data_IF_533520607410
#
_entry.id   IF_533520607410
#
_cell.length_a   1.000
_cell.length_b   1.000
_cell.length_c   1.000
_cell.angle_alpha   90.00
_cell.angle_beta   90.00
_cell.angle_gamma   90.00
#
_symmetry.space_group_name_H-M   'P 1'
#
loop_
_entity.id
_entity.type
_entity.pdbx_description
1 polymer ?
#
# COMPACT_ATOMS: atom_id res chain seq x y z
N UNK A 1 -5.40 36.41 32.34
CA UNK A 1 -5.81 35.35 31.59
C UNK A 1 -4.76 34.06 31.76
N UNK A 2 -5.17 33.10 31.72
CA UNK A 2 -3.82 32.23 32.37
C UNK A 2 -4.13 31.44 30.52
N UNK A 3 -2.75 31.43 30.54
CA UNK A 3 -2.08 30.92 29.03
C UNK A 3 -2.15 29.51 29.26
N UNK A 4 -2.89 28.73 27.74
CA UNK A 4 -3.05 27.41 28.33
C UNK A 4 -1.87 26.91 27.15
N UNK A 5 -1.22 25.97 27.68
CA UNK A 5 -0.05 25.27 26.97
C UNK A 5 -0.03 23.96 26.88
N UNK A 6 -0.62 23.11 25.78
CA UNK A 6 -0.04 21.77 25.63
C UNK A 6 1.15 21.31 25.62
N UNK A 7 1.86 20.30 26.07
CA UNK A 7 3.43 19.96 26.23
C UNK A 7 3.01 18.55 25.47
N UNK A 8 4.05 18.05 24.82
CA UNK A 8 4.13 16.83 24.54
C UNK A 8 5.55 16.25 24.26
N UNK A 9 5.97 15.35 24.91
CA UNK A 9 7.63 14.58 24.54
C UNK A 9 7.02 13.34 24.02
N UNK A 10 8.47 12.86 22.89
CA UNK A 10 8.20 11.72 22.05
C UNK A 10 9.65 11.42 22.08
N UNK A 11 9.79 9.83 22.55
CA UNK A 11 10.74 9.22 22.46
C UNK A 11 10.84 7.88 21.48
N UNK A 12 11.64 7.97 20.26
CA UNK A 12 11.85 6.56 19.53
C UNK A 12 12.69 6.00 19.55
N UNK A 13 13.39 4.58 19.62
CA UNK A 13 14.11 3.86 19.56
C UNK A 13 13.71 2.45 19.14
N UNK A 14 14.88 2.43 17.97
CA UNK A 14 14.76 1.34 17.21
C UNK A 14 16.37 0.62 16.82
N UNK A 15 16.36 -0.44 17.45
CA UNK A 15 17.11 -2.01 17.33
C UNK A 15 16.97 -2.40 16.14
N UNK A 16 17.93 -3.19 14.97
CA UNK A 16 17.66 -4.10 14.82
C UNK A 16 19.02 -5.04 13.89
N UNK A 17 18.89 -6.28 13.80
CA UNK A 17 20.00 -6.63 13.13
C UNK A 17 20.03 -7.36 12.02
N UNK A 18 20.46 -7.70 11.13
CA UNK A 18 20.67 -8.63 10.04
C UNK A 18 21.73 -9.62 10.17
N UNK A 19 20.79 -11.08 9.79
CA UNK A 19 21.55 -12.47 9.92
C UNK A 19 21.29 -12.73 7.99
N UNK A 20 22.33 -13.45 7.40
CA UNK A 20 22.01 -13.96 6.06
C UNK A 20 22.61 -15.08 5.96
N UNK A 21 21.97 -16.03 4.93
CA UNK A 21 23.01 -17.29 4.87
C UNK A 21 22.60 -17.51 3.19
N UNK A 22 24.04 -17.63 2.58
CA UNK A 22 24.09 -18.19 0.91
C UNK A 22 23.42 -19.57 0.98
N UNK A 23 22.95 -19.86 0.43
CA UNK A 23 22.82 -21.04 -0.46
C UNK A 23 23.16 -21.00 -2.04
N UNK A 24 23.28 -21.96 -2.56
CA UNK A 24 23.86 -22.27 -4.28
C UNK A 24 22.65 -21.43 -4.75
N UNK A 25 21.20 -21.63 -4.74
CA UNK A 25 20.34 -21.24 -5.21
C UNK A 25 19.89 -19.81 -5.02
N UNK A 26 19.80 -18.93 -4.08
CA UNK A 26 19.56 -17.81 -3.09
C UNK A 26 19.83 -17.52 -2.10
N UNK A 27 20.25 -16.44 -0.98
CA UNK A 27 20.63 -15.98 -0.18
C UNK A 27 19.48 -15.22 0.38
N UNK A 28 18.98 -16.01 1.71
CA UNK A 28 18.31 -15.89 2.96
C UNK A 28 18.26 -14.85 3.91
N UNK A 29 17.89 -13.61 4.03
CA UNK A 29 18.40 -13.14 5.08
C UNK A 29 17.13 -12.37 6.03
N UNK A 30 17.34 -12.64 7.30
CA UNK A 30 16.30 -12.72 8.36
C UNK A 30 16.76 -11.22 9.18
N UNK A 31 15.53 -10.36 9.57
CA UNK A 31 15.83 -9.13 10.31
C UNK A 31 15.63 -8.89 10.97
N UNK A 32 15.44 -9.50 12.32
CA UNK A 32 14.86 -9.10 13.85
C UNK A 32 15.01 -7.25 13.78
N UNK A 33 13.94 -7.11 14.02
CA UNK A 33 13.75 -5.28 15.03
C UNK A 33 13.24 -5.53 16.26
N UNK A 34 13.50 -4.68 17.17
CA UNK A 34 12.72 -3.99 18.20
C UNK A 34 12.54 -2.76 17.97
N UNK A 35 11.37 -2.16 18.32
CA UNK A 35 11.40 -0.98 18.41
C UNK A 35 10.20 -0.06 19.91
N UNK A 36 10.60 0.56 20.55
CA UNK A 36 10.17 1.25 21.63
C UNK A 36 9.40 2.51 21.39
N UNK A 37 8.33 3.11 21.33
CA UNK A 37 8.24 4.34 21.00
C UNK A 37 6.77 4.59 22.18
N UNK A 38 7.46 6.21 22.29
CA UNK A 38 6.77 6.52 23.70
C UNK A 38 6.51 8.40 23.14
N UNK A 39 4.82 8.15 23.69
CA UNK A 39 4.52 9.84 23.99
C UNK A 39 4.28 10.08 25.16
N UNK A 40 4.25 11.13 25.63
CA UNK A 40 3.60 11.37 26.79
C UNK A 40 3.34 12.83 26.74
N UNK A 41 2.04 13.64 26.62
CA UNK A 41 1.02 14.53 26.28
C UNK A 41 0.74 14.96 27.90
N UNK A 42 0.68 16.37 28.02
CA UNK A 42 0.10 16.78 28.97
C UNK A 42 -1.10 16.67 29.66
N UNK A 43 -1.66 16.13 30.58
CA UNK A 43 -3.74 16.31 30.93
C UNK A 43 -3.97 17.36 31.01
N UNK A 44 -4.71 18.07 29.97
CA UNK A 44 -5.47 18.74 29.93
C UNK A 44 -6.72 18.57 28.63
N UNK A 45 -8.00 18.79 29.34
CA UNK A 45 -9.43 18.47 28.42
C UNK A 45 -9.42 19.73 27.39
N UNK A 46 -8.29 20.12 26.72
CA UNK A 46 -8.52 21.05 25.62
C UNK A 46 -9.05 20.36 24.60
N UNK A 47 -10.05 21.21 23.63
CA UNK A 47 -11.10 21.12 22.62
C UNK A 47 -10.29 20.83 21.45
N UNK A 48 -9.84 19.69 20.85
CA UNK A 48 -9.35 18.96 19.57
C UNK A 48 -9.55 19.90 18.80
N UNK A 49 -8.83 20.41 18.12
CA UNK A 49 -9.08 21.52 16.87
C UNK A 49 -8.88 20.83 15.58
N UNK A 50 -7.70 19.81 15.68
CA UNK A 50 -7.30 18.89 14.82
C UNK A 50 -7.25 17.25 14.81
N UNK A 51 -6.68 17.18 13.58
CA UNK A 51 -5.97 15.20 13.80
C UNK A 51 -4.61 15.45 14.57
N UNK A 52 -4.12 16.62 14.03
CA UNK A 52 -2.16 16.61 14.74
C UNK A 52 -2.76 16.65 16.45
N UNK A 53 -3.47 17.17 17.06
CA UNK A 53 -3.59 17.20 18.13
C UNK A 53 -4.15 15.99 19.26
N UNK A 54 -4.32 15.13 18.55
CA UNK A 54 -4.56 14.02 18.94
C UNK A 54 -3.22 13.06 19.24
N UNK A 55 -2.42 13.78 20.67
CA UNK A 55 -1.40 13.20 21.10
C UNK A 55 -1.88 12.34 22.28
N UNK A 56 -2.21 11.07 22.38
CA UNK A 56 -2.69 10.40 23.46
C UNK A 56 -1.34 9.44 23.73
N UNK A 57 -1.59 9.25 25.18
CA UNK A 57 -0.22 8.92 25.85
C UNK A 57 -0.02 7.56 25.35
N UNK A 58 0.58 7.06 24.76
CA UNK A 58 1.95 5.97 24.26
C UNK A 58 2.94 5.50 24.61
N UNK A 59 2.84 4.04 24.82
CA UNK A 59 4.16 3.14 24.92
C UNK A 59 4.17 1.70 24.36
N UNK A 60 4.42 1.94 23.09
CA UNK A 60 4.33 0.73 22.02
C UNK A 60 5.88 -0.16 22.25
N UNK A 61 5.87 -1.11 22.48
CA UNK A 61 6.72 -2.02 22.13
C UNK A 61 6.41 -2.64 20.80
N UNK A 62 7.03 -3.26 19.78
CA UNK A 62 6.93 -3.55 18.36
C UNK A 62 7.91 -4.40 18.34
N UNK A 63 7.49 -5.55 18.06
CA UNK A 63 8.78 -6.98 17.46
C UNK A 63 8.40 -7.09 16.41
N UNK A 64 9.39 -7.00 15.41
CA UNK A 64 8.84 -7.65 14.14
C UNK A 64 10.53 -8.53 13.70
N UNK A 65 10.00 -9.28 12.82
CA UNK A 65 10.48 -10.55 12.57
C UNK A 65 10.63 -10.32 10.67
N UNK A 66 11.10 -9.43 9.82
CA UNK A 66 11.79 -9.79 8.40
C UNK A 66 12.37 -10.46 7.96
N UNK A 67 11.95 -11.46 6.79
CA UNK A 67 12.13 -12.27 6.11
C UNK A 67 12.52 -11.97 4.71
N UNK A 68 13.06 -11.86 3.97
CA UNK A 68 13.55 -11.69 2.75
C UNK A 68 14.29 -12.97 2.23
N UNK A 69 14.24 -13.22 0.75
CA UNK A 69 14.73 -14.49 -0.31
C UNK A 69 15.18 -13.41 -1.73
N UNK A 70 17.01 -13.31 -1.80
CA UNK A 70 17.47 -12.76 -2.71
C UNK A 70 17.78 -13.66 -3.29
N UNK A 71 17.67 -13.42 -4.69
CA UNK A 71 18.31 -14.69 -6.02
C UNK A 71 18.62 -13.48 -6.96
N UNK A 72 20.26 -13.68 -7.52
CA UNK A 72 21.29 -13.33 -8.30
C UNK A 72 21.04 -11.47 -8.54
N UNK A 73 21.07 -11.49 -7.02
CA UNK A 73 21.15 -10.00 -6.60
C UNK A 73 19.55 -9.04 -6.38
N UNK A 74 18.68 -9.81 -7.13
CA UNK A 74 17.15 -9.49 -6.67
C UNK A 74 16.71 -9.84 -5.37
N UNK A 75 15.36 -8.85 -4.69
CA UNK A 75 14.69 -9.26 -4.20
C UNK A 75 13.43 -10.37 -4.71
N UNK A 76 13.49 -11.16 -4.40
CA UNK A 76 12.44 -12.72 -5.03
C UNK A 76 11.00 -12.47 -3.98
N UNK A 77 11.52 -12.71 -2.50
CA UNK A 77 10.19 -12.63 -1.74
C UNK A 77 10.64 -11.75 -0.51
N UNK A 78 9.49 -11.65 -0.14
CA UNK A 78 9.45 -10.66 1.68
C UNK A 78 8.39 -11.47 2.28
N UNK A 79 8.60 -11.45 3.48
CA UNK A 79 8.04 -11.67 4.67
C UNK A 79 8.03 -11.39 6.00
N UNK A 80 7.09 -10.31 6.12
CA UNK A 80 7.60 -9.37 7.75
C UNK A 80 6.12 -10.31 8.53
N UNK A 81 6.26 -10.66 9.80
CA UNK A 81 5.69 -10.83 10.79
C UNK A 81 5.96 -9.44 11.93
N UNK A 82 5.19 -8.58 12.20
CA UNK A 82 4.95 -7.85 13.40
C UNK A 82 3.75 -7.62 14.48
N UNK A 83 4.30 -7.75 15.57
CA UNK A 83 3.45 -7.83 16.81
C UNK A 83 3.98 -6.54 17.64
N UNK A 84 3.12 -5.77 18.13
CA UNK A 84 2.94 -4.24 19.00
C UNK A 84 2.60 -4.86 19.88
N UNK A 85 2.82 -4.04 20.86
CA UNK A 85 2.03 -4.13 22.56
C UNK A 85 2.02 -2.76 22.82
N UNK A 86 0.79 -2.04 23.67
CA UNK A 86 0.68 -1.36 23.97
C UNK A 86 0.53 -0.70 25.80
N UNK A 87 1.45 -0.41 26.14
CA UNK A 87 1.46 -0.82 28.46
C UNK A 87 0.08 0.42 28.78
N UNK A 88 -0.05 1.13 27.56
CA UNK A 88 -1.12 2.19 28.44
C UNK A 88 -2.52 1.76 27.98
N UNK A 89 -2.63 0.43 26.79
CA UNK A 89 -4.56 0.05 26.29
C UNK A 89 -4.50 -0.64 27.46
N UNK A 90 -4.46 -0.93 28.78
CA UNK A 90 -4.94 -1.50 30.00
C UNK A 90 -4.90 -3.03 29.96
N UNK A 91 -5.93 -3.72 30.06
CA UNK A 91 -6.36 -5.09 29.55
C UNK A 91 -5.94 -5.87 28.69
N UNK A 92 -5.96 -5.15 27.32
CA UNK A 92 -5.50 -5.50 26.14
C UNK A 92 -4.24 -4.73 25.47
N UNK A 93 -3.12 -5.12 26.30
CA UNK A 93 -1.76 -4.46 25.52
C UNK A 93 -1.43 -4.70 24.34
N UNK A 94 -1.96 -5.77 23.41
CA UNK A 94 -1.40 -6.36 22.63
C UNK A 94 -2.16 -5.91 21.34
N UNK A 95 -1.52 -5.40 20.51
CA UNK A 95 -1.83 -4.76 18.84
C UNK A 95 -2.03 -5.76 18.13
N UNK A 96 -2.57 -5.59 17.29
CA UNK A 96 -3.20 -6.28 16.17
C UNK A 96 -1.89 -7.33 15.61
N UNK A 97 -2.11 -7.99 15.40
CA UNK A 97 -0.59 -8.93 14.79
C UNK A 97 -0.75 -8.83 13.12
N UNK A 98 0.53 -8.01 12.86
CA UNK A 98 0.29 -7.44 11.22
C UNK A 98 1.50 -8.74 10.44
N UNK A 99 0.74 -9.03 9.45
CA UNK A 99 1.80 -9.97 8.51
C UNK A 99 1.65 -9.28 6.54
N UNK A 100 3.14 -8.59 6.91
CA UNK A 100 2.97 -8.63 5.75
C UNK A 100 3.71 -9.62 4.59
N UNK A 101 3.59 -9.70 2.98
CA UNK A 101 4.31 -10.59 2.55
C UNK A 101 4.16 -9.74 0.94
N UNK A 102 5.60 -9.98 0.43
CA UNK A 102 5.31 -9.73 -1.24
C UNK A 102 6.45 -10.67 -1.61
N UNK A 103 5.92 -11.25 -3.04
CA UNK A 103 6.68 -12.16 -4.34
C UNK A 103 6.58 -11.06 -5.30
N UNK A 104 7.81 -10.76 -5.68
CA UNK A 104 8.07 -9.90 -6.81
C UNK A 104 8.63 -10.71 -7.98
N UNK A 105 9.15 -11.65 -8.50
CA UNK A 105 9.18 -12.71 -9.38
C UNK A 105 8.34 -13.47 -9.43
N UNK A 106 8.39 -13.77 -10.92
CA UNK A 106 7.39 -14.69 -11.69
C UNK A 106 5.79 -14.52 -11.32
N UNK A 107 4.87 -14.28 -10.14
CA UNK A 107 3.73 -13.87 -10.32
C UNK A 107 3.86 -13.00 -9.19
N UNK A 108 3.99 -11.54 -9.58
CA UNK A 108 3.75 -10.28 -8.41
C UNK A 108 2.71 -10.70 -7.78
N UNK A 109 3.18 -11.00 -6.48
CA UNK A 109 1.72 -10.67 -4.88
C UNK A 109 2.27 -9.94 -3.90
N UNK A 110 1.36 -9.43 -3.69
CA UNK A 110 1.84 -8.10 -2.21
C UNK A 110 0.23 -8.83 -1.06
N UNK A 111 0.35 -9.14 -0.12
CA UNK A 111 -0.59 -9.23 0.93
C UNK A 111 -0.28 -8.55 2.44
N UNK A 112 -1.01 -8.14 2.67
CA UNK A 112 -1.12 -7.01 3.94
C UNK A 112 -2.64 -7.77 5.15
N UNK A 113 -2.37 -8.38 5.70
CA UNK A 113 -3.26 -8.62 6.75
C UNK A 113 -2.93 -8.35 8.23
N UNK A 114 -3.87 -8.03 9.20
CA UNK A 114 -3.82 -7.27 10.79
C UNK A 114 -4.96 -8.27 11.18
N UNK A 115 -4.49 -9.20 12.31
CA UNK A 115 -5.25 -9.82 13.46
C UNK A 115 -5.80 -9.49 14.56
N UNK A 116 -6.77 -9.61 14.90
CA UNK A 116 -6.75 -9.22 16.62
C UNK A 116 -6.47 -10.20 17.39
N UNK A 117 -6.20 -10.11 18.19
CA UNK A 117 -5.59 -11.62 19.28
C UNK A 117 -6.99 -11.38 20.02
N UNK A 118 -7.69 -10.45 20.43
CA UNK A 118 -8.92 -10.11 21.44
C UNK A 118 -10.20 -11.08 20.73
N UNK A 119 -10.19 -10.54 19.60
CA UNK A 119 -11.28 -10.77 18.58
C UNK A 119 -11.67 -11.72 18.34
N UNK A 120 -10.30 -12.25 17.74
CA UNK A 120 -10.07 -13.51 17.02
C UNK A 120 -10.27 -13.63 15.29
N UNK A 121 -10.81 -12.04 15.37
CA UNK A 121 -10.94 -11.60 13.97
C UNK A 121 -9.58 -11.31 13.12
N UNK A 122 -10.00 -11.34 11.72
CA UNK A 122 -9.07 -10.73 10.73
C UNK A 122 -9.60 -9.09 10.84
N UNK A 123 -9.08 -8.17 10.85
CA UNK A 123 -9.56 -6.59 10.86
C UNK A 123 -9.20 -6.04 9.29
N UNK A 124 -8.12 -6.54 9.12
CA UNK A 124 -7.47 -5.96 7.74
C UNK A 124 -7.02 -6.90 6.74
N UNK A 125 -7.46 -6.79 5.19
CA UNK A 125 -6.91 -7.98 4.48
C UNK A 125 -6.55 -7.20 3.01
N UNK A 126 -5.21 -6.89 2.95
CA UNK A 126 -5.34 -6.27 1.28
C UNK A 126 -4.26 -7.56 0.71
N UNK A 127 -5.16 -7.67 -0.41
CA UNK A 127 -3.95 -8.81 -1.69
C UNK A 127 -3.78 -8.07 -2.85
N UNK A 128 -2.75 -7.58 -3.77
CA UNK A 128 -2.87 -7.56 -5.08
C UNK A 128 -1.93 -8.60 -5.70
N UNK A 129 -2.45 -8.97 -7.01
CA UNK A 129 -2.05 -10.15 -8.01
C UNK A 129 -1.66 -9.23 -9.03
N UNK A 130 -0.46 -9.46 -10.15
CA UNK A 130 -0.08 -9.13 -10.78
C UNK A 130 0.36 -9.78 -12.58
N UNK A 131 -0.11 -10.12 -13.60
CA UNK A 131 0.07 -11.19 -14.12
C UNK A 131 0.34 -10.47 -15.73
N UNK A 132 1.55 -10.31 -16.18
CA UNK A 132 2.14 -9.97 -17.05
C UNK A 132 2.09 -11.42 -18.63
N UNK A 133 0.95 -11.48 -19.34
CA UNK A 133 0.90 -12.51 -20.40
C UNK A 133 0.85 -11.98 -21.61
N UNK A 134 2.43 -12.30 -22.08
CA UNK A 134 2.48 -11.50 -23.76
C UNK A 134 1.91 -10.55 -23.67
N UNK A 135 1.32 -9.71 -24.44
CA UNK A 135 1.34 -7.89 -24.21
C UNK A 135 0.29 -7.87 -23.63
N UNK A 136 -0.54 -8.36 -22.36
CA UNK A 136 -1.35 -8.21 -21.58
C UNK A 136 -0.88 -8.19 -20.25
N UNK A 137 -1.36 -7.10 -19.33
CA UNK A 137 -0.86 -7.25 -18.13
C UNK A 137 -2.69 -7.18 -17.26
N UNK A 138 -2.58 -8.41 -16.40
CA UNK A 138 -3.76 -8.39 -15.52
C UNK A 138 -3.66 -8.44 -14.08
N UNK A 139 -4.36 -6.94 -13.74
CA UNK A 139 -4.50 -7.12 -12.27
C UNK A 139 -5.54 -6.97 -11.02
N UNK A 140 -5.62 -8.15 -10.04
CA UNK A 140 -6.41 -8.45 -9.47
C UNK A 140 -6.53 -7.82 -7.86
N UNK A 141 -7.03 -6.95 -7.27
CA UNK A 141 -6.87 -6.47 -6.27
C UNK A 141 -7.94 -6.98 -5.27
N UNK A 142 -7.68 -7.37 -3.70
CA UNK A 142 -8.90 -7.45 -2.78
C UNK A 142 -8.38 -6.34 -1.86
N UNK A 143 -9.40 -6.25 -1.16
CA UNK A 143 -9.10 -5.04 0.06
C UNK A 143 -10.56 -5.45 1.19
N UNK A 144 -10.16 -5.38 2.07
CA UNK A 144 -11.57 -5.90 3.27
C UNK A 144 -10.74 -5.45 4.51
N UNK A 145 -11.70 -4.24 5.04
CA UNK A 145 -11.70 -3.74 6.49
C UNK A 145 -12.67 -3.88 7.37
N UNK A 146 -12.59 -4.64 8.88
CA UNK A 146 -13.89 -5.17 9.33
C UNK A 146 -14.66 -3.77 9.86
N UNK A 147 -13.61 -2.69 10.50
CA UNK A 147 -13.92 -1.62 10.95
C UNK A 147 -14.89 -0.99 10.39
N UNK A 148 -14.39 -0.26 8.98
CA UNK A 148 -15.08 0.63 7.98
C UNK A 148 -15.90 -0.60 7.09
N UNK A 149 -16.55 -1.47 7.63
CA UNK A 149 -17.18 -2.66 6.45
C UNK A 149 -17.13 -2.71 5.50
N UNK A 150 -15.47 -2.51 4.65
CA UNK A 150 -15.30 -2.48 3.43
C UNK A 150 -15.27 -4.15 2.73
N UNK A 151 -15.57 -3.89 1.84
CA UNK A 151 -15.05 -5.18 0.90
C UNK A 151 -14.58 -5.14 -0.53
N UNK A 152 -14.05 -4.63 -1.14
CA UNK A 152 -13.70 -4.21 -2.59
C UNK A 152 -12.66 -5.08 -3.24
N UNK A 153 -13.30 -5.74 -4.12
CA UNK A 153 -12.60 -6.24 -5.35
C UNK A 153 -12.33 -5.26 -6.26
N UNK A 154 -10.86 -5.33 -7.23
CA UNK A 154 -10.74 -4.74 -8.41
C UNK A 154 -9.78 -5.79 -9.63
N UNK A 155 -10.36 -5.29 -10.71
CA UNK A 155 -9.78 -6.07 -11.64
C UNK A 155 -9.65 -5.24 -12.90
N UNK A 156 -7.98 -5.49 -12.77
CA UNK A 156 -7.69 -4.31 -14.13
C UNK A 156 -7.25 -5.29 -15.44
N UNK A 157 -7.10 -4.62 -16.61
CA UNK A 157 -6.30 -5.47 -17.67
C UNK A 157 -6.18 -4.26 -18.56
N UNK A 158 -4.49 -4.35 -18.83
CA UNK A 158 -3.75 -3.67 -19.87
C UNK A 158 -3.60 -4.55 -21.04
N UNK A 159 -4.06 -3.88 -21.83
CA UNK A 159 -3.68 -4.67 -23.04
C UNK A 159 -3.38 -4.06 -24.07
N UNK A 160 -2.18 -4.29 -24.79
CA UNK A 160 -1.39 -3.31 -25.90
C UNK A 160 -1.35 -4.51 -27.64
N UNK A 161 -1.99 -4.58 -28.34
CA UNK A 161 -2.16 -5.18 -29.48
C UNK A 161 -1.08 -4.79 -30.53
N UNK A 162 -0.46 -3.72 -30.38
CA UNK A 162 0.55 -2.91 -31.38
C UNK A 162 1.46 -1.80 -30.42
N UNK A 163 2.12 -1.58 -31.11
CA UNK A 163 3.66 -0.74 -29.89
C UNK A 163 2.68 0.59 -30.06
N UNK A 164 1.77 0.76 -31.03
CA UNK A 164 1.14 2.21 -31.04
C UNK A 164 -0.23 2.44 -29.85
N UNK A 165 -0.94 1.57 -29.69
CA UNK A 165 -2.26 1.24 -29.23
C UNK A 165 -2.22 0.85 -27.46
N UNK A 166 -2.04 0.90 -27.16
CA UNK A 166 -2.84 0.93 -25.47
C UNK A 166 -4.11 1.03 -25.01
N UNK A 167 -4.84 0.05 -24.65
CA UNK A 167 -6.32 -0.12 -24.19
C UNK A 167 -5.98 -0.62 -22.59
N UNK A 168 -6.43 0.35 -21.70
CA UNK A 168 -6.67 0.02 -20.40
C UNK A 168 -8.21 -0.82 -20.01
N UNK A 169 -8.89 -1.14 -18.91
CA UNK A 169 -9.65 -1.52 -18.75
C UNK A 169 -9.74 -1.82 -17.15
N UNK A 170 -10.35 -0.93 -15.79
CA UNK A 170 -10.11 -1.36 -14.72
C UNK A 170 -11.66 -1.01 -14.35
N UNK A 171 -11.99 -2.38 -13.42
CA UNK A 171 -13.20 -2.01 -12.26
C UNK A 171 -12.94 -2.46 -10.64
N UNK A 172 -13.68 -1.63 -10.54
CA UNK A 172 -14.01 -1.63 -8.43
C UNK A 172 -15.55 -1.97 -8.31
N UNK A 173 -15.65 -3.54 -7.56
CA UNK A 173 -16.74 -3.91 -7.02
C UNK A 173 -16.78 -3.81 -5.58
N UNK A 174 -17.64 -3.17 -5.15
CA UNK A 174 -18.01 -3.38 -3.34
C UNK A 174 -18.86 -4.27 -3.18
N UNK A 175 -19.01 -5.22 -1.99
CA UNK A 175 -19.61 -6.30 -1.86
C UNK A 175 -20.54 -6.14 -0.79
N UNK A 176 -20.06 -5.16 -0.26
CA UNK A 176 -21.24 -4.95 1.03
C UNK A 176 -22.24 -3.96 0.92
N UNK A 177 -22.64 -3.57 -0.55
CA UNK A 177 -24.25 -3.07 -1.16
C UNK A 177 -23.66 -2.61 -2.34
N UNK A 178 -22.50 -1.71 -2.40
CA UNK A 178 -22.36 -0.46 -3.29
C UNK A 178 -22.44 -0.87 -5.11
N UNK A 179 -21.97 -2.11 -4.98
CA UNK A 179 -22.12 -3.31 -6.23
C UNK A 179 -21.21 -2.21 -7.35
N UNK A 180 -21.08 -2.53 -8.32
CA UNK A 180 -20.02 -1.23 -9.41
C UNK A 180 -19.76 0.08 -8.65
N UNK A 181 -18.54 0.06 -7.95
CA UNK A 181 -18.29 1.52 -7.65
C UNK A 181 -17.47 2.51 -8.67
N UNK A 182 -16.58 1.84 -9.55
CA UNK A 182 -15.80 3.04 -10.39
C UNK A 182 -15.79 1.77 -11.43
N UNK A 183 -15.89 2.21 -12.61
CA UNK A 183 -15.18 1.78 -13.65
C UNK A 183 -14.30 2.79 -14.82
N UNK A 184 -13.57 2.10 -15.10
CA UNK A 184 -12.04 3.16 -15.86
C UNK A 184 -12.03 2.12 -17.16
N UNK A 185 -12.30 2.99 -18.61
CA UNK A 185 -11.22 2.74 -19.75
C UNK A 185 -10.48 3.63 -20.18
N UNK A 186 -9.60 3.16 -20.33
CA UNK A 186 -8.57 3.69 -21.50
C UNK A 186 -7.70 3.15 -22.70
N UNK A 187 -7.71 4.41 -23.55
CA UNK A 187 -7.45 3.83 -24.73
C UNK A 187 -6.33 5.12 -25.25
N UNK A 188 -4.93 4.83 -25.66
CA UNK A 188 -4.03 5.13 -25.71
C UNK A 188 -3.70 4.95 -27.16
N UNK A 189 -3.16 6.44 -27.80
CA UNK A 189 -2.92 5.86 -29.51
C UNK A 189 -1.88 6.36 -29.44
N UNK A 190 -0.32 6.00 -29.74
CA UNK A 190 0.95 7.31 -29.97
C UNK A 190 1.54 6.87 -31.13
N UNK A 191 1.96 8.13 -32.11
CA UNK A 191 2.91 8.12 -32.88
C UNK A 191 3.82 9.20 -32.43
N UNK A 192 5.38 9.49 -33.48
CA UNK A 192 6.12 10.16 -33.04
C UNK A 192 5.67 11.48 -32.51
N UNK A 193 5.04 12.39 -32.94
CA UNK A 193 5.28 13.52 -32.53
C UNK A 193 3.57 14.05 -32.19
N UNK A 194 2.63 13.16 -31.94
CA UNK A 194 1.39 13.14 -31.56
C UNK A 194 0.77 12.02 -30.77
N UNK A 195 -0.10 12.12 -29.90
CA UNK A 195 -1.01 10.97 -29.77
C UNK A 195 -2.16 11.58 -28.95
N UNK A 196 -3.57 10.61 -28.78
CA UNK A 196 -4.69 10.35 -28.78
C UNK A 196 -4.53 9.59 -27.51
N UNK A 197 -5.74 10.56 -26.85
CA UNK A 197 -5.78 9.42 -25.21
C UNK A 197 -7.22 9.81 -25.56
N UNK A 198 -7.79 8.48 -25.25
CA UNK A 198 -9.63 8.71 -24.96
C UNK A 198 -9.63 7.83 -23.62
N UNK A 199 -10.60 8.45 -22.76
CA UNK A 199 -10.92 8.25 -21.48
C UNK A 199 -12.03 7.93 -20.73
N UNK A 200 -13.11 7.26 -20.05
CA UNK A 200 -14.29 6.89 -19.91
C UNK A 200 -14.05 6.58 -18.44
N UNK A 201 -14.90 7.42 -17.48
CA UNK A 201 -14.26 7.18 -16.23
C UNK A 201 -15.79 6.91 -15.76
N UNK A 202 -16.75 5.86 -14.94
CA UNK A 202 -17.72 5.76 -14.31
C UNK A 202 -17.39 5.85 -12.97
N UNK A 203 -18.58 6.60 -11.79
CA UNK A 203 -18.14 6.82 -10.70
C UNK A 203 -19.60 6.56 -9.97
N UNK A 204 -20.13 6.40 -8.30
CA UNK A 204 -21.35 6.51 -8.37
C UNK A 204 -21.73 8.14 -8.37
N UNK A 205 -22.79 8.04 -9.51
CA UNK A 205 -23.57 9.67 -9.50
C UNK A 205 -22.44 10.38 -10.39
N UNK A 206 -21.70 10.25 -11.17
CA UNK A 206 -20.32 10.80 -11.74
C UNK A 206 -20.36 10.14 -13.11
N UNK A 207 -19.88 10.84 -14.33
CA UNK A 207 -19.67 9.90 -15.54
C UNK A 207 -18.95 10.94 -15.97
N UNK A 208 -17.93 11.15 -16.38
CA UNK A 208 -17.10 11.94 -17.93
C UNK A 208 -16.40 11.10 -18.95
N UNK A 209 -16.55 11.40 -19.98
CA UNK A 209 -15.17 11.11 -20.71
C UNK A 209 -14.02 12.14 -21.30
N UNK A 210 -13.36 11.79 -21.47
CA UNK A 210 -12.16 12.69 -21.73
C UNK A 210 -11.75 12.14 -23.17
N UNK A 211 -11.45 13.71 -24.14
CA UNK A 211 -10.58 13.18 -25.12
C UNK A 211 -9.05 14.42 -24.96
N UNK A 212 -7.95 13.85 -25.40
CA UNK A 212 -7.15 14.26 -25.35
C UNK A 212 -6.19 13.95 -26.67
N UNK A 213 -5.50 14.75 -26.90
CA UNK A 213 -4.60 15.58 -27.90
C UNK A 213 -3.15 15.48 -27.70
N UNK A 214 -1.98 14.93 -28.01
CA UNK A 214 -1.17 15.24 -26.75
C UNK A 214 -0.10 15.11 -27.93
N UNK A 215 0.87 16.36 -28.17
CA UNK A 215 2.00 16.84 -29.14
C UNK A 215 3.37 16.66 -28.86
N UNK A 216 4.14 15.40 -28.76
CA UNK A 216 4.72 15.46 -27.90
C UNK A 216 6.22 15.61 -29.02
N UNK A 217 6.42 16.32 -30.37
CA UNK A 217 7.92 16.59 -31.06
C UNK A 217 7.81 18.22 -30.72
N UNK A 218 7.48 18.62 -30.26
CA UNK A 218 7.95 20.39 -30.03
C UNK A 218 8.72 20.85 -28.82
N UNK A 219 9.29 20.02 -28.18
CA UNK A 219 10.61 19.80 -27.12
C UNK A 219 11.63 18.94 -27.45
N UNK A 220 12.05 19.41 -28.80
CA UNK A 220 13.47 18.87 -29.91
C UNK A 220 14.49 19.42 -29.56
N UNK A 221 15.00 19.48 -28.64
CA UNK A 221 16.12 20.42 -27.99
C UNK A 221 16.67 19.18 -27.80
N UNK A 222 17.80 19.07 -28.73
CA UNK A 222 18.96 18.36 -29.01
C UNK A 222 19.44 18.12 -27.64
N UNK A 223 19.67 17.10 -26.98
CA UNK A 223 20.90 16.45 -26.28
C UNK A 223 21.20 14.93 -26.95
N UNK A 224 21.82 15.15 -28.23
CA UNK A 224 22.80 14.49 -28.33
C UNK A 224 23.68 15.12 -27.32
N UNK A 225 24.45 14.60 -26.06
CA UNK A 225 25.82 14.56 -25.59
C UNK A 225 26.33 13.25 -25.70
N UNK A 226 27.43 12.53 -26.05
CA UNK A 226 28.20 11.51 -25.42
C UNK A 226 28.20 10.65 -24.55
#
# INVERSE_FOLDING_TARGET
>A
ESNIQRTAFEYDVVGHTRLYRKYDSFLHVIEPSVRYHFITSSENDLPVLDASELFGKTSVFELSLLNRIMTGGTEVATVRLTQGMDTYNGDRPFLPLSLELAINKGVPIKLNATYNLYTGMVETLSSDLSLSVFKTNLALGHRYNRIEDIMLFTAALEFSPFKRARLGSSIWYDAKGGGIRDFYITMRYQRQCWGLRFEVIKKPGDYSMLLMFDLTGISGESSKNN
#
